data_IF_919473686722
#
_entry.id   IF_919473686722
#
_cell.length_a   1.000
_cell.length_b   1.000
_cell.length_c   1.000
_cell.angle_alpha   90.00
_cell.angle_beta   90.00
_cell.angle_gamma   90.00
#
_symmetry.space_group_name_H-M   'P 1'
#
loop_
_entity.id
_entity.type
_entity.pdbx_description
1 polymer ?
#
# COMPACT_ATOMS: atom_id res chain seq x y z
N UNK A 1 -38.95 73.02 -70.62
CA UNK A 1 -37.48 72.50 -69.89
C UNK A 1 -36.83 73.50 -69.17
N UNK A 2 -37.08 72.80 -68.12
CA UNK A 2 -35.69 72.70 -66.73
C UNK A 2 -36.41 72.29 -65.86
N UNK A 3 -36.24 70.79 -66.01
CA UNK A 3 -36.55 70.34 -64.08
C UNK A 3 -35.14 70.73 -63.37
N UNK A 4 -36.13 71.38 -62.49
CA UNK A 4 -34.89 71.36 -61.40
C UNK A 4 -35.00 69.87 -60.41
N UNK A 5 -33.49 69.06 -60.05
CA UNK A 5 -33.98 68.33 -59.31
C UNK A 5 -33.22 68.58 -57.82
N UNK A 6 -34.20 68.72 -56.76
CA UNK A 6 -33.71 68.65 -55.74
C UNK A 6 -33.03 67.55 -55.14
N UNK A 7 -31.87 67.48 -54.59
CA UNK A 7 -31.06 66.47 -53.92
C UNK A 7 -31.47 66.93 -52.49
N UNK A 8 -32.37 65.79 -52.05
CA UNK A 8 -32.35 65.69 -50.63
C UNK A 8 -31.41 65.08 -50.06
N UNK A 9 -30.20 65.74 -49.32
CA UNK A 9 -29.37 65.23 -48.38
C UNK A 9 -30.11 64.81 -47.44
N UNK A 10 -30.62 63.23 -46.95
CA UNK A 10 -30.78 62.90 -45.74
C UNK A 10 -30.04 62.40 -44.99
N UNK A 11 -29.70 63.82 -44.18
CA UNK A 11 -28.76 63.50 -42.80
C UNK A 11 -29.17 62.67 -41.89
N UNK A 12 -28.45 61.13 -41.98
CA UNK A 12 -28.59 60.05 -41.47
C UNK A 12 -28.33 60.89 -39.39
N UNK A 13 -28.78 61.16 -39.18
CA UNK A 13 -28.68 61.23 -37.33
C UNK A 13 -28.42 60.15 -36.87
N UNK A 14 -27.63 59.72 -36.46
CA UNK A 14 -27.44 58.42 -35.50
C UNK A 14 -27.82 58.85 -34.39
N UNK A 15 -28.19 57.57 -33.13
CA UNK A 15 -28.91 58.09 -32.17
C UNK A 15 -28.49 56.84 -31.03
N UNK A 16 -28.29 56.59 -29.95
CA UNK A 16 -27.96 55.81 -28.90
C UNK A 16 -28.97 55.12 -28.29
N UNK A 17 -28.90 54.08 -27.84
CA UNK A 17 -30.12 53.60 -27.08
C UNK A 17 -29.70 53.66 -25.33
N UNK A 18 -30.33 54.03 -24.54
CA UNK A 18 -29.21 53.50 -22.98
C UNK A 18 -29.63 52.18 -22.52
N UNK A 19 -28.56 51.14 -22.42
CA UNK A 19 -28.61 49.86 -22.64
C UNK A 19 -30.03 49.13 -21.73
N UNK A 20 -30.51 49.83 -20.50
CA UNK A 20 -31.17 49.27 -19.61
C UNK A 20 -32.35 49.67 -18.99
N UNK A 21 -32.49 51.13 -20.16
CA UNK A 21 -33.45 52.39 -19.92
C UNK A 21 -33.99 52.44 -21.19
N UNK A 22 -35.42 52.52 -21.86
CA UNK A 22 -35.78 53.10 -23.05
C UNK A 22 -36.03 54.31 -23.18
N UNK A 23 -34.84 54.78 -23.17
CA UNK A 23 -34.38 56.19 -23.96
C UNK A 23 -33.05 56.52 -24.78
N UNK A 24 -33.48 57.07 -25.66
CA UNK A 24 -32.77 57.54 -26.96
C UNK A 24 -31.95 58.69 -26.91
N UNK A 25 -30.71 58.99 -27.09
CA UNK A 25 -29.79 60.19 -27.34
C UNK A 25 -29.27 60.41 -28.43
N UNK A 26 -28.66 61.72 -29.24
CA UNK A 26 -27.67 61.83 -30.33
C UNK A 26 -26.57 60.91 -29.57
N UNK A 27 -25.88 60.67 -31.19
CA UNK A 27 -24.45 59.89 -30.71
C UNK A 27 -23.70 61.17 -30.26
N UNK A 28 -23.67 62.22 -30.22
CA UNK A 28 -22.59 63.31 -30.07
C UNK A 28 -22.42 63.18 -28.27
N UNK A 29 -23.77 62.53 -27.49
CA UNK A 29 -23.83 62.77 -26.14
C UNK A 29 -23.17 61.22 -25.52
N UNK A 30 -22.52 60.83 -26.06
CA UNK A 30 -21.59 59.61 -26.01
C UNK A 30 -20.25 60.10 -25.50
N UNK A 31 -19.86 60.05 -24.28
CA UNK A 31 -18.33 60.01 -23.71
C UNK A 31 -18.42 61.50 -23.65
N UNK A 32 -19.54 62.44 -23.53
CA UNK A 32 -19.53 63.96 -23.54
C UNK A 32 -18.87 64.59 -22.43
N UNK A 33 -19.05 64.05 -21.59
CA UNK A 33 -18.78 64.01 -19.55
C UNK A 33 -20.13 64.87 -19.58
N UNK A 34 -21.13 64.09 -19.75
CA UNK A 34 -22.39 64.66 -18.83
C UNK A 34 -23.27 63.35 -18.72
N UNK A 35 -23.96 63.15 -18.07
CA UNK A 35 -24.65 61.94 -17.93
C UNK A 35 -26.50 61.61 -18.15
N UNK A 36 -26.53 61.18 -19.29
CA UNK A 36 -27.60 61.80 -19.82
C UNK A 36 -28.48 60.68 -19.79
N UNK A 37 -27.75 59.40 -19.82
CA UNK A 37 -28.24 57.84 -19.85
C UNK A 37 -28.45 57.98 -17.78
N UNK A 38 -29.60 57.65 -17.52
CA UNK A 38 -29.74 57.67 -15.78
C UNK A 38 -29.35 56.07 -15.53
N UNK A 39 -29.27 54.96 -16.28
CA UNK A 39 -27.91 53.96 -16.10
C UNK A 39 -26.61 54.21 -16.26
N UNK A 40 -26.23 55.21 -16.86
CA UNK A 40 -24.65 55.60 -17.46
C UNK A 40 -24.51 55.15 -18.40
N UNK A 41 -24.89 54.33 -19.09
CA UNK A 41 -24.39 53.73 -20.69
C UNK A 41 -23.92 54.07 -21.72
N UNK A 42 -24.48 55.95 -21.71
CA UNK A 42 -23.45 56.95 -22.07
C UNK A 42 -22.06 57.18 -22.16
N UNK A 43 -22.21 56.81 -20.72
CA UNK A 43 -20.35 57.91 -20.50
C UNK A 43 -19.30 56.11 -19.87
N UNK A 44 -19.20 54.99 -20.66
CA UNK A 44 -18.65 54.34 -19.88
C UNK A 44 -17.36 54.81 -20.12
N UNK A 45 -16.75 55.46 -20.80
CA UNK A 45 -14.78 56.08 -20.82
C UNK A 45 -14.70 57.03 -19.96
N UNK A 46 -15.87 58.11 -19.36
CA UNK A 46 -15.48 59.28 -18.56
C UNK A 46 -15.95 59.01 -17.04
N UNK A 47 -16.62 57.97 -16.77
CA UNK A 47 -16.91 58.02 -15.22
C UNK A 47 -17.73 58.87 -14.93
N UNK A 48 -18.51 59.40 -15.47
CA UNK A 48 -18.93 61.20 -15.05
C UNK A 48 -20.52 60.63 -14.35
N UNK A 49 -21.27 59.37 -14.47
CA UNK A 49 -22.40 58.89 -13.96
C UNK A 49 -22.16 57.95 -12.55
N UNK A 50 -23.08 58.70 -11.70
CA UNK A 50 -22.86 58.26 -10.32
C UNK A 50 -23.32 56.68 -9.91
N UNK A 51 -22.41 55.92 -9.56
CA UNK A 51 -22.83 54.30 -9.94
C UNK A 51 -22.96 53.64 -11.21
N UNK A 52 -22.32 54.24 -12.31
CA UNK A 52 -21.61 53.59 -13.52
C UNK A 52 -20.57 52.78 -13.32
N UNK A 53 -20.02 52.25 -14.34
CA UNK A 53 -18.87 51.37 -14.36
C UNK A 53 -18.21 52.38 -15.33
N UNK A 54 -16.58 52.63 -15.48
CA UNK A 54 -15.38 53.29 -16.24
C UNK A 54 -14.75 51.54 -16.82
N UNK A 55 -14.37 51.97 -18.39
CA UNK A 55 -13.57 51.02 -18.59
C UNK A 55 -12.24 51.36 -18.57
N UNK A 56 -11.24 51.05 -18.17
CA UNK A 56 -9.94 51.08 -18.73
C UNK A 56 -9.53 50.07 -20.05
N UNK A 57 -9.08 50.70 -20.67
CA UNK A 57 -8.54 50.29 -22.11
C UNK A 57 -7.39 49.33 -22.02
N UNK A 58 -6.65 49.62 -21.10
CA UNK A 58 -5.40 49.04 -20.48
C UNK A 58 -4.75 48.48 -21.59
N UNK A 59 -4.39 49.31 -22.70
CA UNK A 59 -3.38 49.04 -23.44
C UNK A 59 -2.10 48.39 -23.72
N UNK A 60 -1.70 46.99 -23.54
CA UNK A 60 -0.85 46.48 -23.30
C UNK A 60 -1.22 45.18 -22.04
N UNK A 61 -2.50 45.30 -22.03
CA UNK A 61 -2.91 44.43 -20.24
C UNK A 61 -4.35 43.88 -20.29
N UNK A 62 -5.38 43.23 -20.08
CA UNK A 62 -6.61 43.38 -19.74
C UNK A 62 -7.49 44.27 -19.44
N UNK A 63 -8.50 44.54 -20.47
CA UNK A 63 -9.32 45.62 -20.03
C UNK A 63 -9.81 45.60 -18.48
N UNK A 64 -10.35 46.55 -17.71
CA UNK A 64 -10.95 46.45 -16.27
C UNK A 64 -11.96 47.21 -15.83
N UNK A 65 -12.98 46.94 -15.86
CA UNK A 65 -14.12 47.58 -15.16
C UNK A 65 -13.85 48.18 -13.98
N UNK A 66 -13.61 49.48 -13.50
CA UNK A 66 -13.96 49.77 -12.04
C UNK A 66 -14.89 50.91 -11.84
N UNK A 67 -15.50 51.13 -10.46
CA UNK A 67 -16.72 51.62 -10.40
C UNK A 67 -16.30 53.00 -10.55
N UNK A 68 -17.04 53.49 -11.14
CA UNK A 68 -17.12 55.52 -11.57
C UNK A 68 -16.28 56.43 -10.38
N UNK A 69 -16.68 55.80 -9.01
CA UNK A 69 -16.16 56.79 -7.73
C UNK A 69 -14.42 56.93 -7.71
N UNK A 70 -14.15 55.59 -8.80
CA UNK A 70 -13.08 55.45 -8.64
C UNK A 70 -11.91 56.20 -9.52
N UNK A 71 -12.45 57.43 -10.62
CA UNK A 71 -12.44 58.03 -11.96
C UNK A 71 -12.09 59.60 -10.81
N UNK A 72 -10.72 59.60 -10.80
CA UNK A 72 -10.60 61.24 -10.63
C UNK A 72 -10.40 61.25 -9.12
N UNK A 73 -10.27 60.27 -8.42
CA UNK A 73 -10.17 60.09 -6.60
C UNK A 73 -8.37 60.46 -6.26
N UNK A 74 -7.79 60.16 -7.01
CA UNK A 74 -6.08 60.43 -7.14
C UNK A 74 -5.62 58.98 -6.39
N UNK A 75 -5.76 58.07 -7.00
CA UNK A 75 -5.72 56.73 -6.44
C UNK A 75 -5.54 55.93 -8.04
N UNK A 76 -4.51 55.04 -8.27
CA UNK A 76 -4.43 54.63 -9.79
C UNK A 76 -4.88 53.38 -9.71
N UNK A 77 -5.94 53.25 -10.20
CA UNK A 77 -6.75 51.67 -10.43
C UNK A 77 -6.81 51.25 -11.64
N UNK A 78 -6.48 52.20 -12.49
CA UNK A 78 -6.37 51.43 -14.03
C UNK A 78 -4.93 51.60 -13.96
N UNK A 79 -4.30 50.14 -14.72
CA UNK A 79 -2.53 50.28 -15.12
C UNK A 79 -2.23 51.03 -16.04
N UNK A 80 -2.95 51.66 -17.17
CA UNK A 80 -3.24 52.73 -18.09
C UNK A 80 -3.18 54.05 -17.54
N UNK A 81 -3.21 54.07 -16.27
CA UNK A 81 -3.67 55.54 -15.60
C UNK A 81 -4.97 56.81 -16.19
N UNK A 82 -5.75 55.79 -16.90
CA UNK A 82 -6.87 56.49 -18.03
C UNK A 82 -8.40 56.84 -16.83
N UNK A 83 -8.23 56.33 -15.89
CA UNK A 83 -9.10 56.98 -14.55
C UNK A 83 -8.40 58.43 -14.14
N UNK A 84 -7.36 58.73 -13.92
CA UNK A 84 -6.82 59.66 -13.56
C UNK A 84 -6.26 61.06 -14.09
N UNK A 85 -6.40 62.25 -13.87
CA UNK A 85 -5.59 63.02 -14.74
C UNK A 85 -4.41 62.80 -15.32
N UNK A 86 -3.88 63.38 -16.74
CA UNK A 86 -2.64 63.08 -17.30
C UNK A 86 -1.62 63.65 -16.54
N UNK A 87 -0.82 62.63 -16.23
CA UNK A 87 0.69 62.53 -15.57
C UNK A 87 0.70 62.49 -14.17
N UNK A 88 -0.59 62.07 -13.51
CA UNK A 88 -0.70 61.39 -11.95
C UNK A 88 -0.36 60.37 -12.01
N UNK A 89 -1.34 59.28 -12.92
CA UNK A 89 -0.69 58.23 -13.29
C UNK A 89 0.07 57.39 -14.26
N UNK A 90 1.66 56.48 -13.46
CA UNK A 90 1.93 56.08 -14.69
C UNK A 90 1.46 54.97 -15.37
N UNK A 91 1.53 55.15 -17.49
CA UNK A 91 0.99 53.48 -17.98
C UNK A 91 2.28 52.85 -17.28
N UNK A 92 1.84 51.64 -16.68
CA UNK A 92 2.50 50.41 -15.96
C UNK A 92 1.91 48.99 -17.07
N UNK A 93 1.06 49.50 -18.02
CA UNK A 93 0.28 47.81 -18.03
C UNK A 93 1.25 47.13 -18.85
N UNK A 94 2.50 47.36 -19.73
CA UNK A 94 3.16 47.04 -20.46
C UNK A 94 4.12 45.81 -19.76
N UNK A 95 4.76 47.08 -18.31
CA UNK A 95 5.27 45.91 -17.05
C UNK A 95 4.54 44.92 -16.66
N UNK A 96 3.15 45.26 -16.05
CA UNK A 96 2.75 44.47 -15.48
C UNK A 96 2.49 43.10 -16.45
N UNK A 97 2.10 43.10 -17.37
CA UNK A 97 1.86 42.00 -18.51
C UNK A 97 3.10 41.49 -18.88
N UNK A 98 4.37 42.28 -18.93
CA UNK A 98 5.95 41.44 -18.92
C UNK A 98 6.12 40.16 -17.60
N UNK A 99 5.84 40.94 -16.56
CA UNK A 99 6.04 39.98 -15.61
C UNK A 99 4.58 39.18 -15.32
N UNK A 100 3.75 38.66 -15.70
CA UNK A 100 2.49 38.04 -15.84
C UNK A 100 3.45 36.68 -17.02
N UNK A 101 4.15 37.57 -18.02
CA UNK A 101 5.51 36.58 -19.01
C UNK A 101 5.97 36.07 -18.63
N UNK A 102 7.07 36.32 -17.79
CA UNK A 102 8.23 35.95 -17.05
C UNK A 102 7.83 35.12 -16.16
N UNK A 103 6.59 35.26 -15.06
CA UNK A 103 5.74 34.06 -14.49
C UNK A 103 5.49 33.07 -14.92
N UNK A 104 4.81 33.12 -16.49
CA UNK A 104 4.51 31.64 -16.78
C UNK A 104 5.88 30.88 -17.59
N UNK A 105 6.92 32.12 -18.11
CA UNK A 105 7.87 31.53 -18.57
C UNK A 105 8.77 30.41 -17.81
N UNK A 106 8.68 30.94 -16.69
CA UNK A 106 8.95 30.58 -15.26
C UNK A 106 8.29 29.10 -14.85
N UNK A 107 6.68 29.03 -14.89
CA UNK A 107 6.41 28.04 -14.78
C UNK A 107 6.04 26.96 -16.16
N UNK A 108 7.01 27.57 -17.23
CA UNK A 108 7.04 26.52 -18.44
C UNK A 108 8.10 25.72 -18.13
N UNK A 109 9.22 26.11 -18.16
CA UNK A 109 10.46 26.15 -17.47
C UNK A 109 10.77 24.43 -16.91
N UNK A 110 9.95 25.28 -15.18
CA UNK A 110 10.01 23.99 -14.49
C UNK A 110 8.97 22.88 -14.82
N UNK A 111 7.85 23.45 -15.39
CA UNK A 111 7.09 22.15 -16.36
C UNK A 111 8.06 20.96 -17.44
N UNK A 112 8.61 21.79 -18.05
CA UNK A 112 9.44 20.97 -19.22
C UNK A 112 10.47 20.43 -18.40
N UNK A 113 11.18 20.50 -17.20
CA UNK A 113 11.97 19.68 -16.32
C UNK A 113 11.61 18.63 -15.17
N UNK A 114 10.14 19.15 -15.29
CA UNK A 114 9.44 18.03 -14.31
C UNK A 114 8.96 16.85 -15.43
N UNK A 115 8.61 17.15 -16.82
CA UNK A 115 7.85 16.44 -17.82
C UNK A 115 9.80 15.12 -18.19
N UNK A 116 10.69 16.10 -18.17
CA UNK A 116 11.88 15.25 -18.61
C UNK A 116 11.97 14.11 -17.47
N UNK A 117 12.05 14.67 -15.95
CA UNK A 117 11.95 13.80 -14.64
C UNK A 117 10.92 12.61 -14.63
N UNK A 118 9.73 13.11 -15.31
CA UNK A 118 8.60 12.17 -15.75
C UNK A 118 9.53 11.23 -16.76
N UNK A 119 9.98 11.56 -17.48
CA UNK A 119 10.31 10.71 -18.93
C UNK A 119 11.68 9.30 -17.94
N UNK A 120 12.57 9.95 -17.15
CA UNK A 120 13.45 9.46 -16.34
C UNK A 120 12.61 8.18 -15.06
N UNK A 121 12.08 8.50 -14.60
CA UNK A 121 11.04 7.28 -13.85
C UNK A 121 10.32 6.48 -14.54
N UNK A 122 10.11 6.83 -15.98
CA UNK A 122 9.42 5.97 -16.76
C UNK A 122 10.25 5.09 -17.68
N UNK A 123 11.70 5.32 -17.71
CA UNK A 123 12.84 4.94 -18.18
C UNK A 123 12.81 3.49 -16.83
N UNK A 124 13.39 3.97 -15.72
CA UNK A 124 13.87 3.06 -14.39
C UNK A 124 12.42 2.38 -14.33
N UNK A 125 11.31 2.95 -13.97
CA UNK A 125 10.45 1.83 -13.92
C UNK A 125 9.80 0.69 -14.61
N UNK A 126 9.84 1.17 -15.65
CA UNK A 126 10.30 -0.01 -16.77
C UNK A 126 11.46 -1.08 -16.73
N UNK A 127 12.81 -1.03 -15.86
CA UNK A 127 13.44 -1.42 -15.83
C UNK A 127 13.55 -2.41 -14.81
N UNK A 128 13.01 -1.95 -13.85
CA UNK A 128 12.76 -2.36 -12.13
C UNK A 128 11.50 -3.34 -12.46
N UNK A 129 10.55 -3.06 -13.23
CA UNK A 129 9.52 -3.85 -14.09
C UNK A 129 9.86 -5.07 -14.12
N UNK A 130 11.15 -5.15 -15.54
CA UNK A 130 11.20 -5.76 -16.04
C UNK A 130 12.50 -7.19 -14.56
N UNK A 131 13.04 -6.38 -13.85
CA UNK A 131 13.42 -7.25 -12.83
C UNK A 131 13.30 -7.94 -11.82
N UNK A 132 11.55 -7.33 -11.61
CA UNK A 132 11.01 -7.62 -10.82
C UNK A 132 9.69 -9.22 -11.37
N UNK A 133 9.97 -9.33 -12.74
CA UNK A 133 8.94 -9.97 -13.56
C UNK A 133 10.44 -11.41 -13.92
N UNK A 134 11.17 -11.16 -13.79
CA UNK A 134 12.55 -12.34 -13.46
C UNK A 134 12.86 -12.75 -12.15
N UNK A 135 12.36 -12.07 -10.88
CA UNK A 135 12.50 -12.19 -9.46
C UNK A 135 11.31 -12.97 -9.54
N UNK A 136 9.94 -12.89 -9.92
CA UNK A 136 8.90 -13.27 -9.92
C UNK A 136 9.01 -15.18 -9.91
N UNK A 137 9.62 -14.87 -11.44
CA UNK A 137 9.99 -16.49 -12.41
C UNK A 137 10.70 -17.05 -11.73
N UNK A 138 11.80 -16.96 -11.22
CA UNK A 138 12.87 -17.20 -10.08
C UNK A 138 12.08 -17.89 -9.19
N UNK A 139 11.29 -17.01 -8.08
CA UNK A 139 10.62 -17.56 -6.96
C UNK A 139 9.75 -18.81 -7.49
N UNK A 140 9.14 -18.52 -8.22
CA UNK A 140 7.99 -19.59 -8.60
C UNK A 140 8.22 -20.64 -9.05
N UNK A 141 9.81 -20.74 -9.76
CA UNK A 141 10.73 -22.11 -10.38
C UNK A 141 10.93 -22.54 -8.67
N UNK A 142 11.83 -22.04 -8.02
CA UNK A 142 12.32 -22.47 -6.50
C UNK A 142 11.08 -23.39 -5.76
N UNK A 143 9.67 -21.95 -5.70
CA UNK A 143 8.52 -22.84 -5.04
C UNK A 143 8.19 -23.94 -5.30
N UNK A 144 8.06 -24.35 -6.76
CA UNK A 144 8.02 -25.13 -7.24
C UNK A 144 9.01 -26.85 -7.01
N UNK A 145 10.27 -26.36 -7.01
CA UNK A 145 11.44 -27.10 -6.71
C UNK A 145 10.98 -27.64 -5.01
N UNK A 146 10.95 -26.76 -4.29
CA UNK A 146 10.72 -26.97 -3.29
C UNK A 146 9.32 -28.03 -2.58
N UNK A 147 8.33 -27.52 -3.16
CA UNK A 147 6.84 -28.28 -3.14
C UNK A 147 6.90 -30.22 -3.50
N UNK A 148 8.03 -29.74 -4.72
CA UNK A 148 8.75 -31.47 -5.06
C UNK A 148 9.03 -32.28 -4.36
N UNK A 149 10.32 -31.56 -3.76
CA UNK A 149 11.14 -32.10 -2.48
C UNK A 149 10.60 -32.44 -1.50
N UNK A 150 9.30 -31.56 -0.85
CA UNK A 150 8.55 -31.90 -0.07
C UNK A 150 7.94 -33.66 0.21
N UNK A 151 6.83 -33.28 -1.50
CA UNK A 151 6.25 -34.26 -2.42
C UNK A 151 6.94 -35.54 -2.41
N UNK A 152 8.24 -35.36 -2.78
CA UNK A 152 8.73 -36.57 -3.06
C UNK A 152 9.53 -37.27 -1.85
N UNK A 153 9.90 -36.45 -0.67
CA UNK A 153 10.37 -36.96 0.63
C UNK A 153 9.48 -37.58 1.30
N UNK A 154 8.49 -37.33 1.33
CA UNK A 154 7.13 -38.09 1.53
C UNK A 154 7.27 -38.38 3.40
N UNK A 155 7.87 -37.45 3.49
CA UNK A 155 8.41 -37.06 5.43
C UNK A 155 7.11 -37.35 5.81
N UNK A 156 6.41 -37.16 6.09
CA UNK A 156 5.31 -37.45 6.75
C UNK A 156 5.11 -39.41 7.33
N UNK A 157 5.34 -39.81 6.48
CA UNK A 157 4.74 -41.31 6.48
C UNK A 157 6.38 -41.92 6.37
N UNK A 158 7.80 -41.71 6.43
CA UNK A 158 8.75 -41.96 6.53
C UNK A 158 8.98 -41.90 8.28
N UNK A 159 8.47 -40.51 8.25
CA UNK A 159 8.87 -40.37 10.10
C UNK A 159 7.94 -40.92 10.85
N UNK A 160 6.24 -41.18 10.37
CA UNK A 160 5.68 -42.46 11.13
C UNK A 160 6.02 -43.49 11.09
N UNK A 161 6.98 -43.97 9.82
CA UNK A 161 7.34 -45.68 9.99
C UNK A 161 8.37 -45.88 10.62
N UNK A 162 9.10 -44.68 10.87
CA UNK A 162 10.33 -44.30 11.64
C UNK A 162 9.90 -44.45 13.42
N UNK A 163 8.75 -43.83 13.69
CA UNK A 163 8.00 -43.56 14.83
C UNK A 163 7.48 -45.24 15.06
N UNK A 164 7.10 -45.36 14.16
CA UNK A 164 6.34 -47.09 14.65
C UNK A 164 7.60 -48.03 14.87
N UNK A 165 8.43 -47.91 14.33
CA UNK A 165 9.35 -48.64 14.29
C UNK A 165 10.41 -48.51 16.06
N UNK A 166 10.59 -47.24 16.40
CA UNK A 166 10.77 -47.13 17.35
C UNK A 166 9.68 -47.33 18.99
N UNK A 167 8.48 -47.70 18.62
CA UNK A 167 7.48 -47.74 19.64
C UNK A 167 7.41 -49.33 19.29
N UNK A 168 7.77 -50.36 18.56
CA UNK A 168 7.79 -51.98 18.26
C UNK A 168 9.24 -52.14 19.09
N UNK A 169 10.04 -51.59 18.76
CA UNK A 169 11.36 -51.39 19.87
C UNK A 169 11.20 -51.25 20.78
N UNK A 170 10.74 -50.99 21.32
CA UNK A 170 10.51 -50.41 22.69
C UNK A 170 9.40 -51.35 23.61
N UNK A 171 8.19 -51.69 23.02
CA UNK A 171 7.62 -52.66 23.02
C UNK A 171 8.72 -53.76 23.29
N UNK A 172 9.27 -54.46 22.42
CA UNK A 172 9.85 -55.54 22.49
C UNK A 172 11.08 -55.75 23.45
N UNK A 173 11.60 -54.16 23.54
CA UNK A 173 12.53 -54.30 24.67
C UNK A 173 11.83 -54.66 26.37
N UNK A 174 10.57 -54.25 26.20
CA UNK A 174 10.04 -54.04 27.42
C UNK A 174 9.89 -55.77 27.89
N UNK A 175 9.32 -56.47 27.35
CA UNK A 175 8.87 -58.01 26.90
C UNK A 175 9.96 -58.68 27.60
N UNK A 176 11.19 -58.32 26.30
CA UNK A 176 12.45 -58.71 26.84
C UNK A 176 12.85 -58.80 28.21
N UNK A 177 12.77 -57.35 28.73
CA UNK A 177 13.25 -57.34 29.92
C UNK A 177 12.13 -57.80 31.36
N UNK A 178 10.71 -57.53 31.02
CA UNK A 178 9.83 -58.13 31.72
C UNK A 178 10.20 -59.90 31.97
N UNK A 179 10.57 -60.45 30.97
CA UNK A 179 10.84 -61.91 30.91
C UNK A 179 12.31 -62.34 31.99
N UNK A 180 12.96 -61.07 31.54
CA UNK A 180 14.53 -61.63 32.16
C UNK A 180 14.28 -61.18 33.59
N UNK A 181 13.30 -60.12 34.19
CA UNK A 181 12.86 -59.99 35.86
C UNK A 181 12.18 -61.05 36.32
N UNK A 182 11.16 -61.64 35.37
CA UNK A 182 10.30 -62.50 36.28
C UNK A 182 11.10 -63.81 35.70
N UNK A 183 12.45 -64.54 35.47
CA UNK A 183 13.39 -65.29 35.70
C UNK A 183 13.45 -64.88 36.97
N UNK A 184 14.53 -63.71 37.03
CA UNK A 184 15.27 -63.52 37.98
C UNK A 184 14.09 -63.43 39.61
N UNK A 185 12.87 -63.60 39.56
CA UNK A 185 11.82 -63.69 40.50
C UNK A 185 11.46 -65.11 40.96
N UNK A 186 11.21 -65.33 39.92
CA UNK A 186 11.03 -67.19 40.24
C UNK A 186 12.22 -67.65 40.86
N UNK A 187 13.31 -67.77 40.94
CA UNK A 187 14.58 -68.11 40.76
C UNK A 187 14.97 -67.84 42.80
N UNK A 188 14.41 -66.48 42.95
CA UNK A 188 13.89 -65.93 44.28
C UNK A 188 13.08 -66.76 45.36
N UNK A 189 12.19 -67.16 44.58
CA UNK A 189 11.28 -67.81 45.44
C UNK A 189 11.29 -69.03 45.86
N UNK A 190 12.14 -69.86 45.12
CA UNK A 190 12.33 -71.00 46.49
C UNK A 190 12.94 -70.62 47.46
N UNK A 191 13.37 -69.41 48.26
CA UNK A 191 14.36 -69.42 49.02
C UNK A 191 13.62 -68.33 50.23
N UNK A 192 12.31 -67.95 49.94
CA UNK A 192 11.94 -66.78 51.65
C UNK A 192 10.73 -66.62 51.26
N UNK A 193 9.79 -66.34 52.26
CA UNK A 193 8.76 -66.14 52.93
C UNK A 193 8.12 -64.44 51.66
N UNK A 194 6.66 -64.51 51.77
CA UNK A 194 6.37 -62.93 50.99
C UNK A 194 6.94 -61.88 51.68
N UNK A 195 6.97 -61.47 52.50
CA UNK A 195 8.06 -59.93 53.23
C UNK A 195 9.06 -60.08 52.59
N UNK A 196 9.75 -61.09 52.61
CA UNK A 196 11.46 -60.88 52.21
C UNK A 196 11.52 -61.55 51.03
N UNK A 197 10.84 -61.72 49.77
CA UNK A 197 10.65 -61.48 48.65
C UNK A 197 10.45 -59.90 47.99
N UNK A 198 9.59 -59.16 48.77
CA UNK A 198 9.64 -57.56 48.35
C UNK A 198 10.68 -56.72 49.14
N UNK A 199 11.24 -57.09 50.07
CA UNK A 199 12.50 -56.48 50.51
C UNK A 199 13.52 -56.84 49.70
N UNK A 200 13.72 -58.22 48.87
CA UNK A 200 14.95 -58.45 48.11
C UNK A 200 14.54 -57.95 46.55
N UNK A 201 13.61 -57.71 46.10
CA UNK A 201 12.81 -56.69 44.88
C UNK A 201 13.68 -55.74 45.02
N UNK A 202 12.95 -55.13 45.94
CA UNK A 202 13.42 -53.32 46.37
C UNK A 202 14.76 -53.55 46.26
N UNK A 203 15.60 -54.22 47.26
CA UNK A 203 17.28 -53.88 46.99
C UNK A 203 17.76 -54.06 46.04
N UNK A 204 17.20 -54.98 44.64
CA UNK A 204 17.94 -55.48 44.01
C UNK A 204 17.71 -54.20 42.44
N UNK A 205 17.01 -53.19 43.12
CA UNK A 205 16.99 -52.17 41.93
C UNK A 205 16.15 -52.33 40.94
N UNK A 206 14.70 -53.21 41.01
CA UNK A 206 13.24 -53.12 39.91
C UNK A 206 12.83 -52.17 40.08
N UNK A 207 13.32 -50.90 39.36
CA UNK A 207 12.42 -49.71 39.28
C UNK A 207 12.53 -48.98 38.07
N UNK A 208 11.83 -49.96 37.01
CA UNK A 208 11.77 -48.79 36.04
C UNK A 208 10.90 -46.89 35.90
N UNK A 209 11.65 -45.92 35.39
CA UNK A 209 11.99 -44.85 35.55
C UNK A 209 10.62 -44.57 35.67
N UNK A 210 9.29 -45.02 35.48
CA UNK A 210 8.45 -44.44 35.45
C UNK A 210 7.34 -45.11 36.06
N UNK A 211 7.47 -46.30 36.83
CA UNK A 211 6.08 -47.16 37.38
C UNK A 211 6.52 -47.09 38.80
N UNK A 212 4.84 -46.55 39.71
CA UNK A 212 5.43 -46.09 41.01
C UNK A 212 4.88 -47.15 41.93
N UNK A 213 4.32 -48.29 41.52
CA UNK A 213 3.43 -49.43 42.31
C UNK A 213 3.90 -50.72 41.08
N UNK A 214 4.67 -51.34 42.10
CA UNK A 214 4.18 -53.05 41.27
C UNK A 214 3.33 -53.96 41.82
N UNK A 215 2.26 -53.64 40.92
CA UNK A 215 1.35 -54.80 41.11
C UNK A 215 1.41 -56.29 41.20
N UNK A 216 1.95 -57.07 42.34
CA UNK A 216 2.00 -58.50 42.19
C UNK A 216 0.85 -59.11 42.08
N UNK A 217 -0.12 -59.23 41.33
CA UNK A 217 -1.42 -60.27 40.47
C UNK A 217 -0.58 -61.86 40.68
N UNK A 218 -0.35 -62.52 41.34
CA UNK A 218 -0.87 -63.73 41.71
C UNK A 218 -0.33 -64.73 40.67
N UNK A 219 1.11 -65.52 40.87
CA UNK A 219 1.39 -66.22 40.27
C UNK A 219 1.10 -67.85 41.66
N UNK A 220 0.56 -68.51 40.74
CA UNK A 220 0.05 -70.17 41.22
C UNK A 220 1.25 -70.73 41.10
N UNK A 221 1.92 -70.79 42.25
CA UNK A 221 3.19 -71.73 42.02
C UNK A 221 2.61 -73.09 41.85
N UNK A 222 2.86 -73.85 40.83
CA UNK A 222 2.90 -75.13 40.83
C UNK A 222 4.57 -75.59 41.13
N UNK A 223 4.55 -76.50 42.64
CA UNK A 223 5.77 -76.78 42.95
C UNK A 223 6.69 -78.47 42.34
N UNK A 224 7.69 -78.31 41.32
CA UNK A 224 8.31 -79.64 41.09
C UNK A 224 10.02 -79.13 41.84
N UNK A 225 10.03 -80.01 42.65
CA UNK A 225 11.26 -80.42 43.45
C UNK A 225 12.65 -80.77 42.58
N UNK A 226 13.62 -79.71 42.77
CA UNK A 226 14.79 -79.77 42.39
C UNK A 226 15.53 -78.81 43.07
N UNK A 227 16.27 -78.87 44.09
CA UNK A 227 16.86 -78.65 44.69
C UNK A 227 18.47 -77.96 44.86
N UNK A 228 18.73 -77.01 43.50
CA UNK A 228 19.94 -76.17 43.49
C UNK A 228 20.31 -75.73 44.92
N UNK A 229 21.88 -75.65 44.85
CA UNK A 229 22.79 -75.26 46.06
C UNK A 229 22.40 -73.89 46.11
N UNK A 230 22.24 -73.01 47.36
CA UNK A 230 22.73 -71.37 47.37
C UNK A 230 24.06 -70.95 46.27
N UNK A 231 25.31 -71.60 46.24
CA UNK A 231 26.21 -70.92 45.53
C UNK A 231 25.91 -70.84 44.12
N UNK A 232 25.25 -72.33 43.39
CA UNK A 232 24.76 -72.16 42.28
C UNK A 232 23.53 -70.70 41.87
N UNK A 233 22.07 -70.71 42.43
CA UNK A 233 21.40 -69.70 42.84
C UNK A 233 22.12 -68.29 42.44
N UNK A 234 23.00 -67.68 43.17
CA UNK A 234 24.28 -66.54 43.01
C UNK A 234 24.42 -66.75 41.93
N UNK A 235 25.23 -67.63 41.48
CA UNK A 235 25.96 -67.19 39.84
C UNK A 235 25.43 -67.28 39.25
N UNK A 236 23.97 -67.90 39.03
CA UNK A 236 22.91 -67.80 37.85
C UNK A 236 22.12 -65.93 37.95
N UNK A 237 22.05 -65.81 39.03
CA UNK A 237 21.68 -64.30 39.34
C UNK A 237 22.35 -63.77 38.89
N UNK A 238 24.05 -63.47 39.01
CA UNK A 238 25.19 -62.21 38.63
C UNK A 238 24.91 -62.54 37.01
N UNK A 239 24.92 -63.65 36.52
CA UNK A 239 24.64 -64.09 34.85
C UNK A 239 23.39 -63.37 34.53
N UNK A 240 22.31 -62.95 34.97
CA UNK A 240 21.13 -62.41 34.60
C UNK A 240 20.99 -61.18 35.05
N UNK A 241 21.59 -60.71 35.79
CA UNK A 241 22.03 -59.51 35.92
C UNK A 241 23.08 -58.33 35.02
N UNK A 242 24.01 -59.66 34.70
CA UNK A 242 24.74 -58.90 33.31
C UNK A 242 24.09 -58.85 32.30
N UNK A 243 22.99 -59.86 31.93
CA UNK A 243 22.46 -59.51 30.53
C UNK A 243 21.00 -58.62 30.79
N UNK A 244 20.98 -58.47 31.89
CA UNK A 244 19.93 -57.39 31.99
C UNK A 244 20.83 -56.06 31.86
N UNK A 245 22.08 -55.66 32.32
CA UNK A 245 22.92 -54.66 32.15
C UNK A 245 23.49 -54.59 30.75
N UNK A 246 23.16 -55.82 29.88
CA UNK A 246 23.73 -55.71 28.73
C UNK A 246 22.73 -55.21 27.64
N UNK A 247 21.36 -55.69 28.17
CA UNK A 247 20.33 -55.42 27.47
C UNK A 247 19.93 -53.92 27.22
N UNK A 248 19.76 -52.82 28.27
CA UNK A 248 19.91 -52.01 29.13
C UNK A 248 20.12 -50.99 27.93
N UNK A 249 21.76 -51.59 27.78
CA UNK A 249 22.86 -50.50 27.08
C UNK A 249 22.68 -50.60 25.57
N UNK A 250 22.17 -52.39 25.13
CA UNK A 250 22.39 -51.86 23.81
C UNK A 250 21.04 -51.50 23.48
N UNK A 251 19.73 -51.45 24.33
CA UNK A 251 18.61 -50.18 24.22
C UNK A 251 19.13 -49.48 24.18
N UNK A 252 19.15 -48.67 25.14
CA UNK A 252 19.97 -47.45 25.61
C UNK A 252 20.44 -46.70 23.91
N UNK A 253 21.32 -47.23 23.41
CA UNK A 253 22.48 -46.89 22.21
C UNK A 253 21.08 -47.01 21.39
N UNK A 254 19.91 -48.04 20.63
CA UNK A 254 19.47 -48.04 19.28
C UNK A 254 18.32 -47.17 19.63
N UNK A 255 17.86 -46.65 20.65
CA UNK A 255 16.76 -46.20 20.99
C UNK A 255 17.06 -44.49 20.83
N UNK A 256 18.33 -44.00 21.21
CA UNK A 256 19.14 -42.83 20.79
C UNK A 256 19.19 -42.55 19.38
N UNK A 257 19.52 -43.51 19.29
CA UNK A 257 20.00 -43.51 17.03
C UNK A 257 18.38 -43.45 16.54
N UNK A 258 18.01 -44.33 16.43
CA UNK A 258 16.04 -44.23 16.05
C UNK A 258 15.43 -42.60 16.18
N UNK A 259 15.79 -42.30 17.70
CA UNK A 259 15.76 -40.48 18.01
C UNK A 259 15.65 -40.02 17.23
N UNK A 260 17.54 -39.60 16.78
CA UNK A 260 18.21 -38.84 16.01
C UNK A 260 17.73 -39.09 14.99
N UNK A 261 17.46 -40.24 13.88
CA UNK A 261 16.83 -40.48 12.88
C UNK A 261 15.81 -39.26 12.94
N UNK A 262 14.56 -40.07 13.68
CA UNK A 262 13.96 -39.03 13.48
C UNK A 262 13.45 -37.89 13.07
N UNK A 263 14.53 -36.91 14.26
CA UNK A 263 14.79 -35.75 14.60
C UNK A 263 15.36 -35.15 13.60
N UNK A 264 16.42 -35.99 12.88
CA UNK A 264 16.99 -35.42 11.99
C UNK A 264 16.09 -34.96 10.87
N UNK A 265 14.68 -35.98 10.77
CA UNK A 265 14.29 -36.07 9.21
C UNK A 265 13.00 -34.74 9.47
N UNK A 266 12.61 -34.25 11.05
CA UNK A 266 11.40 -33.70 11.63
C UNK A 266 12.17 -31.90 11.15
N UNK A 267 13.28 -32.07 11.41
CA UNK A 267 13.91 -30.68 11.63
C UNK A 267 14.38 -30.45 9.74
N UNK A 268 14.66 -31.09 8.85
CA UNK A 268 14.57 -31.15 7.70
C UNK A 268 13.05 -31.09 6.79
N UNK A 269 12.41 -31.44 7.51
CA UNK A 269 10.98 -30.57 7.30
C UNK A 269 10.21 -29.76 7.69
N UNK A 270 10.58 -29.07 8.75
CA UNK A 270 10.26 -27.87 9.47
C UNK A 270 11.10 -27.00 8.62
N UNK A 271 12.17 -27.45 8.26
CA UNK A 271 13.22 -26.44 7.25
C UNK A 271 12.69 -26.03 5.85
N UNK A 272 12.06 -27.26 4.84
CA UNK A 272 11.23 -26.82 4.00
C UNK A 272 10.55 -26.01 4.26
N UNK A 273 9.37 -26.94 4.90
CA UNK A 273 8.21 -26.21 4.70
C UNK A 273 8.04 -24.30 5.15
N UNK A 274 9.31 -23.89 5.86
CA UNK A 274 8.98 -22.52 6.42
C UNK A 274 9.99 -22.26 5.49
N UNK A 275 10.83 -22.64 4.51
CA UNK A 275 11.45 -22.29 2.92
C UNK A 275 10.19 -21.92 1.97
N UNK A 276 9.45 -22.77 2.05
CA UNK A 276 8.01 -22.74 1.18
C UNK A 276 7.49 -21.45 1.65
N UNK A 277 6.57 -21.57 2.94
CA UNK A 277 6.14 -20.17 3.50
C UNK A 277 6.71 -19.16 3.17
N UNK A 278 7.64 -19.04 2.84
CA UNK A 278 8.24 -17.79 2.97
C UNK A 278 8.70 -17.41 1.57
N UNK A 279 9.12 -18.43 -0.05
CA UNK A 279 8.69 -18.41 -1.30
C UNK A 279 7.51 -17.87 -1.18
N UNK A 280 6.56 -18.94 -0.74
CA UNK A 280 4.92 -18.50 -0.62
C UNK A 280 4.43 -16.88 -1.11
N UNK A 281 5.14 -16.44 0.19
CA UNK A 281 4.91 -14.79 0.69
C UNK A 281 5.25 -13.87 -0.31
N UNK A 282 6.50 -14.08 -0.70
CA UNK A 282 6.93 -13.06 -1.38
C UNK A 282 6.53 -13.24 -2.78
N UNK A 283 6.47 -14.96 -3.40
CA UNK A 283 5.47 -14.65 -4.40
C UNK A 283 4.21 -13.72 -4.59
N UNK A 284 3.34 -14.21 -4.03
CA UNK A 284 1.83 -13.59 -3.42
C UNK A 284 2.07 -12.07 -3.58
N UNK A 285 3.21 -11.23 -2.49
CA UNK A 285 3.04 -9.67 -2.56
C UNK A 285 3.45 -9.56 -3.87
N UNK A 286 4.10 -10.39 -4.54
CA UNK A 286 5.08 -9.58 -6.24
C UNK A 286 3.85 -9.85 -7.14
N UNK A 287 2.83 -10.75 -6.90
CA UNK A 287 1.87 -11.14 -7.48
C UNK A 287 0.50 -10.15 -7.77
N UNK A 288 0.39 -10.02 -6.49
CA UNK A 288 -0.92 -8.34 -6.06
C UNK A 288 -0.24 -7.63 -6.29
N UNK A 289 1.31 -7.24 -6.13
CA UNK A 289 1.76 -6.11 -7.20
C UNK A 289 1.56 -6.14 -8.30
N UNK A 290 1.56 -7.04 -9.31
CA UNK A 290 1.99 -7.50 -10.76
C UNK A 290 0.71 -7.41 -10.93
N UNK A 291 -0.37 -7.35 -10.78
CA UNK A 291 -1.87 -7.23 -10.74
C UNK A 291 -2.44 -5.90 -10.87
N UNK A 292 -1.73 -4.71 -10.88
CA UNK A 292 -2.16 -3.57 -11.00
C UNK A 292 -1.21 -3.22 -12.62
N UNK A 293 -1.85 -3.56 -13.20
CA UNK A 293 -2.13 -3.77 -14.91
C UNK A 293 -2.40 -2.33 -15.53
N UNK A 294 -1.10 -1.84 -15.11
CA UNK A 294 -1.23 -0.06 -15.77
C UNK A 294 -1.12 -0.49 -17.14
N UNK A 295 -2.56 -0.89 -18.19
CA UNK A 295 -2.55 -0.86 -19.33
C UNK A 295 -2.49 0.54 -19.77
N UNK A 296 -2.49 1.46 -19.48
CA UNK A 296 -2.30 2.65 -19.78
C UNK A 296 -0.63 2.89 -20.17
N UNK A 297 0.27 2.79 -20.83
CA UNK A 297 1.66 3.41 -21.25
C UNK A 297 2.46 4.09 -19.75
N UNK A 298 2.36 4.23 -18.72
CA UNK A 298 2.90 5.09 -17.50
C UNK A 298 3.80 4.59 -16.64
N UNK A 299 4.73 3.97 -17.56
CA UNK A 299 5.69 2.93 -16.17
C UNK A 299 6.39 4.36 -15.81
N UNK A 300 6.08 5.91 -15.80
CA UNK A 300 6.59 6.25 -14.40
C UNK A 300 6.18 6.05 -13.13
N UNK A 301 5.00 5.35 -13.43
CA UNK A 301 4.48 4.83 -11.75
C UNK A 301 4.49 3.52 -11.54
N UNK A 302 5.76 2.82 -12.20
CA UNK A 302 6.13 1.56 -12.22
C UNK A 302 7.34 1.65 -11.09
N UNK A 303 7.64 3.47 -11.60
CA UNK A 303 9.19 3.67 -10.47
C UNK A 303 8.53 3.37 -8.93
N UNK A 304 7.93 4.29 -8.78
CA UNK A 304 6.75 4.27 -7.70
C UNK A 304 6.17 3.28 -7.01
N UNK A 305 5.90 2.39 -7.95
CA UNK A 305 5.89 0.83 -7.63
C UNK A 305 6.27 0.18 -6.50
N UNK A 306 5.49 -0.21 -5.06
CA UNK A 306 6.50 -0.66 -3.99
C UNK A 306 6.74 0.21 -2.86
N UNK A 307 6.73 1.92 -3.06
CA UNK A 307 6.95 2.77 -2.15
C UNK A 307 5.78 2.95 -1.42
N UNK A 308 5.93 2.64 0.11
CA UNK A 308 4.66 3.72 1.07
C UNK A 308 5.14 4.94 1.31
N UNK A 309 4.00 5.90 0.93
CA UNK A 309 3.85 7.13 1.18
C UNK A 309 3.02 7.11 2.89
N UNK A 310 3.57 8.09 3.41
CA UNK A 310 2.92 8.14 4.85
C UNK A 310 2.52 9.87 4.96
N UNK A 311 1.39 10.03 5.26
CA UNK A 311 0.73 11.61 5.68
C UNK A 311 0.23 11.59 6.83
N UNK A 312 -0.06 12.31 8.06
CA UNK A 312 -0.79 12.50 9.65
C UNK A 312 -0.65 10.71 9.60
N UNK A 313 -1.95 10.03 9.63
CA UNK A 313 -2.37 9.36 10.59
C UNK A 313 -2.64 7.96 9.25
N UNK A 314 -2.37 8.81 7.38
CA UNK A 314 -2.70 7.75 6.54
C UNK A 314 -0.96 7.16 6.16
N UNK A 315 -1.57 5.68 5.43
CA UNK A 315 -0.06 5.05 5.06
C UNK A 315 -0.67 4.36 3.59
N UNK A 316 -0.72 5.20 2.30
CA UNK A 316 -0.81 4.68 1.32
C UNK A 316 0.33 3.99 0.66
N UNK A 317 -0.08 2.37 0.23
CA UNK A 317 0.95 1.84 -0.81
C UNK A 317 0.12 1.64 -2.33
N UNK A 318 1.00 2.04 -2.68
CA UNK A 318 0.84 2.36 -4.24
C UNK A 318 0.21 1.52 -5.33
N UNK A 319 -1.13 1.28 -5.35
CA UNK A 319 -1.60 0.29 -6.08
C UNK A 319 -1.82 -0.87 -4.89
N UNK A 320 -2.01 -1.03 -4.03
CA UNK A 320 -2.20 -2.19 -3.12
C UNK A 320 -3.12 -1.76 -1.88
N UNK A 321 -2.78 -1.28 -1.08
CA UNK A 321 -4.05 -0.29 -0.20
C UNK A 321 -3.66 0.44 0.63
N UNK A 322 -4.56 1.57 0.99
CA UNK A 322 -4.26 2.40 1.87
C UNK A 322 -4.81 1.78 3.25
N UNK A 323 -3.85 2.28 4.61
CA UNK A 323 -4.06 2.58 5.89
C UNK A 323 -4.10 3.59 6.86
N UNK A 324 -5.19 3.40 7.84
CA UNK A 324 -5.46 4.50 8.70
C UNK A 324 -4.85 3.97 9.83
N UNK A 325 -4.23 4.95 11.11
CA UNK A 325 -3.86 4.82 12.25
C UNK A 325 -2.74 3.16 12.38
N UNK A 326 -2.38 2.60 10.90
CA UNK A 326 -1.94 0.97 10.75
C UNK A 326 -2.42 0.01 10.50
N UNK A 327 -4.15 0.49 11.33
CA UNK A 327 -4.49 -1.10 11.50
C UNK A 327 -6.09 -1.15 11.10
N UNK A 328 -6.21 -0.11 10.26
CA UNK A 328 -7.77 0.03 10.19
C UNK A 328 -7.60 0.12 8.24
N UNK A 329 -7.92 -0.89 7.69
CA UNK A 329 -8.03 -0.78 5.60
C UNK A 329 -8.79 -0.04 5.60
N UNK A 330 -8.39 1.10 5.03
CA UNK A 330 -9.29 2.35 4.27
C UNK A 330 -9.77 1.86 2.60
N UNK A 331 -9.31 0.80 2.12
CA UNK A 331 -9.53 0.48 1.10
C UNK A 331 -8.39 -0.50 0.53
N UNK A 332 -8.62 -1.75 -0.76
CA UNK A 332 -7.68 -2.13 -1.18
C UNK A 332 -7.56 -1.63 -2.72
N UNK A 333 -6.64 -1.60 -3.79
CA UNK A 333 -7.14 -1.03 -4.68
C UNK A 333 -7.96 -1.90 -5.65
N UNK A 334 -8.73 -0.92 -5.96
CA UNK A 334 -9.60 -1.36 -7.05
C UNK A 334 -9.88 -0.86 -8.62
N UNK A 335 -9.02 0.20 -9.13
CA UNK A 335 -8.83 -0.09 -10.19
C UNK A 335 -8.56 1.82 -10.37
N UNK A 336 -8.48 2.38 -11.39
CA UNK A 336 -8.45 3.64 -12.46
C UNK A 336 -10.03 4.10 -12.43
N UNK A 337 -10.37 5.45 -11.97
CA UNK A 337 -11.52 5.83 -12.60
C UNK A 337 -11.15 7.02 -13.93
N UNK A 338 -9.86 7.42 -13.52
CA UNK A 338 -9.34 8.55 -14.81
C UNK A 338 -8.01 8.06 -14.72
N UNK A 339 -7.17 8.91 -15.90
CA UNK A 339 -5.47 8.29 -15.61
C UNK A 339 -5.15 9.24 -14.33
N UNK A 340 -5.91 9.95 -13.68
CA UNK A 340 -5.10 10.85 -12.58
C UNK A 340 -6.07 10.50 -11.02
N UNK A 341 -6.80 9.27 -11.25
CA UNK A 341 -7.69 9.17 -9.90
C UNK A 341 -7.84 7.33 -9.86
N UNK A 342 -7.05 7.12 -8.70
CA UNK A 342 -7.11 6.05 -8.63
C UNK A 342 -8.18 5.79 -7.48
N UNK A 343 -8.89 4.36 -7.51
CA UNK A 343 -10.15 4.04 -6.61
C UNK A 343 -9.50 2.99 -6.09
N UNK A 344 -10.21 2.98 -4.30
CA UNK A 344 -9.75 1.82 -3.51
C UNK A 344 -11.16 1.73 -2.48
N UNK A 345 -11.37 0.10 -2.49
CA UNK A 345 -12.76 -0.15 -1.96
C UNK A 345 -12.81 -1.52 -0.94
N UNK A 346 -13.44 -1.73 -0.79
CA UNK A 346 -14.01 -3.07 0.41
C UNK A 346 -12.76 -2.55 1.29
N UNK A 347 -12.53 -1.28 2.51
CA UNK A 347 -12.10 -1.23 3.50
C UNK A 347 -12.34 -1.66 4.39
N UNK A 348 -12.09 -1.44 5.76
CA UNK A 348 -12.32 -1.83 6.84
C UNK A 348 -14.33 -1.55 7.44
N UNK A 349 -14.94 -1.99 7.81
CA UNK A 349 -16.40 -1.51 7.79
C UNK A 349 -16.56 -0.95 8.57
N UNK A 350 -17.28 0.45 8.55
CA UNK A 350 -17.32 1.58 8.93
C UNK A 350 -19.35 1.71 9.43
N UNK A 351 -19.96 2.33 10.38
CA UNK A 351 -21.42 1.99 10.89
C UNK A 351 -21.75 3.68 10.86
N UNK A 352 -22.72 3.97 9.76
CA UNK A 352 -23.28 5.25 9.91
C UNK A 352 -24.90 5.02 9.75
N UNK A 353 -25.55 5.53 10.80
CA UNK A 353 -27.07 5.40 10.94
C UNK A 353 -27.52 4.15 10.79
N UNK A 354 -26.46 3.26 12.20
CA UNK A 354 -27.10 1.48 11.76
C UNK A 354 -26.75 1.04 10.59
N UNK A 355 -26.46 1.48 9.83
CA UNK A 355 -25.96 0.86 8.51
C UNK A 355 -24.31 0.39 8.60
N UNK A 356 -23.74 -0.82 7.79
CA UNK A 356 -22.69 -1.10 8.23
C UNK A 356 -22.08 -0.63 6.11
N UNK A 357 -21.14 0.09 6.35
CA UNK A 357 -20.74 0.37 4.70
C UNK A 357 -19.37 0.51 4.95
N UNK A 358 -18.14 -0.55 4.21
CA UNK A 358 -17.16 -0.31 4.01
C UNK A 358 -16.33 0.98 2.88
N UNK A 359 -15.25 1.04 4.05
CA UNK A 359 -14.36 2.47 3.73
C UNK A 359 -13.66 2.05 2.33
N UNK A 360 -14.17 3.50 1.52
CA UNK A 360 -13.52 3.53 0.74
C UNK A 360 -12.61 4.97 0.52
N UNK A 361 -11.82 4.88 -0.88
CA UNK A 361 -11.03 6.09 -0.84
C UNK A 361 -10.75 6.51 -2.14
N UNK A 362 -10.29 7.47 -2.62
CA UNK A 362 -9.78 8.01 -4.01
C UNK A 362 -8.17 8.50 -4.18
N UNK A 363 -7.47 8.52 -4.63
CA UNK A 363 -6.12 8.77 -4.49
C UNK A 363 -5.91 9.74 -5.99
N UNK A 364 -5.69 11.31 -5.96
CA UNK A 364 -5.81 12.02 -6.53
C UNK A 364 -4.70 12.51 -7.36
N UNK A 365 -4.05 12.19 -8.41
CA UNK A 365 -2.61 12.68 -8.76
C UNK A 365 -2.11 13.72 -9.47
N UNK A 366 -1.19 14.29 -8.51
CA UNK A 366 -1.22 16.09 -8.85
C UNK A 366 0.38 16.29 -9.66
N UNK A 367 0.41 16.78 -10.59
CA UNK A 367 2.05 17.36 -10.76
C UNK A 367 2.84 17.87 -9.72
N UNK A 368 4.26 17.40 -9.63
CA UNK A 368 5.38 18.59 -8.54
C UNK A 368 6.37 17.32 -8.58
N UNK A 369 7.42 17.93 -8.31
CA UNK A 369 8.54 17.09 -7.85
C UNK A 369 9.11 16.06 -7.41
N UNK A 370 8.47 16.00 -6.15
CA UNK A 370 8.88 14.85 -5.33
C UNK A 370 7.35 14.19 -5.14
N UNK A 371 7.44 12.74 -4.80
CA UNK A 371 6.31 11.88 -4.55
C UNK A 371 6.18 11.88 -3.22
N UNK A 372 4.59 12.34 -2.79
CA UNK A 372 4.47 12.65 -1.61
C UNK A 372 3.00 12.79 -1.35
N UNK A 373 2.46 12.34 -0.38
CA UNK A 373 1.01 12.83 -0.26
C UNK A 373 0.93 14.17 0.44
N UNK A 374 0.23 15.07 -0.15
CA UNK A 374 0.04 16.16 0.37
C UNK A 374 -1.33 16.88 0.76
N UNK A 375 -2.17 16.18 0.59
CA UNK A 375 -3.81 16.19 1.30
C UNK A 375 -4.15 14.62 1.87
N UNK A 376 -5.22 14.84 3.09
CA UNK A 376 -5.51 13.71 3.27
C UNK A 376 -6.92 14.29 3.77
N UNK A 377 -7.68 14.01 3.04
CA UNK A 377 -9.77 14.44 3.51
C UNK A 377 -10.54 13.46 3.72
N UNK A 378 -11.36 13.71 4.54
CA UNK A 378 -12.92 12.75 4.75
C UNK A 378 -13.83 13.75 4.59
N UNK A 379 -14.13 14.04 3.24
CA UNK A 379 -15.22 14.45 2.76
C UNK A 379 -16.47 14.29 3.33
N UNK A 380 -16.87 12.74 3.56
CA UNK A 380 -18.07 11.99 3.74
C UNK A 380 -17.30 10.97 5.12
N UNK A 381 -17.88 10.59 5.61
CA UNK A 381 -18.02 9.44 6.85
C UNK A 381 -17.40 8.12 5.99
N UNK A 382 -16.13 7.79 6.68
CA UNK A 382 -15.67 6.85 5.92
C UNK A 382 -15.45 6.83 4.17
N UNK A 383 -15.57 7.91 3.62
CA UNK A 383 -15.54 8.47 2.30
C UNK A 383 -13.83 9.18 2.31
N UNK A 384 -12.88 8.67 1.68
CA UNK A 384 -11.55 9.69 2.00
C UNK A 384 -10.83 10.06 0.69
N UNK A 385 -10.39 11.07 0.67
CA UNK A 385 -9.36 11.93 -0.32
C UNK A 385 -8.36 12.04 -0.09
N UNK A 386 -7.42 11.99 -0.64
CA UNK A 386 -5.87 11.43 -0.55
C UNK A 386 -5.11 12.05 -1.82
N UNK A 387 -4.63 13.61 -1.45
CA UNK A 387 -3.77 14.18 -2.95
C UNK A 387 -2.37 13.57 -2.59
N UNK A 388 -1.61 12.91 -4.01
CA UNK A 388 -0.33 12.33 -4.50
C UNK A 388 -0.14 13.30 -5.41
N UNK A 389 1.22 14.23 -4.75
CA UNK A 389 2.07 14.48 -5.44
C UNK A 389 2.94 14.15 -6.58
N UNK A 390 3.45 14.10 -7.24
CA UNK A 390 4.00 13.39 -8.24
C UNK A 390 4.61 13.83 -9.72
N UNK A 391 5.91 13.30 -10.28
CA UNK A 391 6.24 13.75 -11.81
C UNK A 391 5.25 12.86 -12.43
N UNK A 392 4.74 12.15 -12.49
CA UNK A 392 4.30 11.39 -13.36
C UNK A 392 2.96 11.72 -13.72
N UNK A 393 2.15 12.64 -12.93
CA UNK A 393 1.11 13.59 -13.22
C UNK A 393 0.88 14.60 -13.99
N UNK A 394 2.47 14.89 -13.89
CA UNK A 394 2.73 16.04 -14.94
C UNK A 394 2.44 15.92 -16.97
N UNK A 395 1.57 16.15 -17.17
CA UNK A 395 1.12 16.20 -18.58
C UNK A 395 1.96 17.19 -19.52
N UNK A 396 2.32 16.80 -20.92
CA UNK A 396 1.85 17.58 -22.16
C UNK A 396 1.10 18.43 -22.34
N UNK A 397 -0.20 18.24 -22.19
CA UNK A 397 -1.40 19.03 -22.44
C UNK A 397 -1.27 19.90 -21.24
N UNK A 398 -0.90 19.86 -19.97
CA UNK A 398 -0.91 20.95 -19.31
C UNK A 398 0.24 22.17 -19.72
N UNK A 399 1.55 21.62 -20.33
CA UNK A 399 2.58 22.20 -20.79
C UNK A 399 1.79 23.22 -22.07
N UNK A 400 0.82 22.65 -22.95
CA UNK A 400 0.69 23.40 -24.17
C UNK A 400 -0.34 24.34 -23.40
N UNK A 401 -0.99 24.27 -22.20
CA UNK A 401 -2.43 25.24 -21.74
C UNK A 401 -1.16 26.51 -21.58
N UNK A 402 0.33 26.06 -20.96
CA UNK A 402 0.97 27.37 -20.32
C UNK A 402 1.71 27.83 -21.64
N UNK A 403 1.76 27.62 -22.55
CA UNK A 403 2.40 28.08 -24.21
C UNK A 403 1.55 29.33 -24.35
N UNK A 404 0.18 28.38 -24.34
CA UNK A 404 -0.91 29.14 -24.91
C UNK A 404 -1.20 30.32 -24.37
N UNK A 405 -1.48 30.11 -22.96
CA UNK A 405 -1.47 31.39 -21.91
C UNK A 405 -0.42 32.51 -22.02
N UNK A 406 0.73 32.12 -22.36
CA UNK A 406 2.12 32.46 -22.80
C UNK A 406 1.80 33.26 -24.19
N UNK A 407 1.40 33.10 -24.76
CA UNK A 407 0.65 33.60 -26.28
C UNK A 407 0.04 34.71 -26.24
N UNK A 408 -1.25 33.99 -25.18
CA UNK A 408 -2.73 35.17 -24.80
C UNK A 408 -1.35 36.58 -24.44
N UNK A 409 -0.40 36.35 -23.92
CA UNK A 409 -0.40 37.71 -22.90
C UNK A 409 1.00 38.18 -23.75
N UNK A 410 1.35 37.33 -24.77
CA UNK A 410 2.34 38.45 -25.60
C UNK A 410 1.37 39.23 -26.80
N UNK A 411 0.00 38.53 -27.00
CA UNK A 411 -0.42 39.20 -28.31
C UNK A 411 -1.42 40.62 -27.35
N UNK A 412 -1.35 40.81 -25.96
CA UNK A 412 -1.98 41.65 -25.42
C UNK A 412 -0.69 43.18 -25.71
N UNK A 413 0.60 42.32 -25.82
CA UNK A 413 2.09 43.44 -25.78
C UNK A 413 1.87 44.44 -27.17
N UNK A 414 1.60 43.71 -28.15
CA UNK A 414 1.24 44.04 -29.56
C UNK A 414 0.13 45.05 -29.67
#
# INVERSE_FOLDING_TARGET
MKLFAIIFFIAFSSSFKCETIDITIPDSFIDDRYCDCPDGSDEKNTGVCEGSMFICQNKGADAVEIESRFVGDSICDCCDGSDEREGLCPNVCKQQTQKKIDEVDNEIKRMEELIQLKEKFSIEGKKLRKELSKEIKKNEAELKEVKEELKIGDFDNIIKEQKRKRNDFNADYQERYNSLKSKIIEEVSGETSEEVLEEKIKEYGFVSPNEEEVNVTSVEVKKEENEKSKEEIKEEQRKLKLLIKEEETKFKKEDKKLEKEIKELEEKQKELENKKEVIERKVWEFNEKSKVNIKQNNYCNDYFFLNEYSKDNFKLYYGFNITQNNNINVGSFAGWNTSDIQFYSNGTTCEINEQTIPRKAEVHFVCGETPSIISTDEPSTCEYVLVLQTPCACSKKLLKSLHEKRKQLEEKLH
#
